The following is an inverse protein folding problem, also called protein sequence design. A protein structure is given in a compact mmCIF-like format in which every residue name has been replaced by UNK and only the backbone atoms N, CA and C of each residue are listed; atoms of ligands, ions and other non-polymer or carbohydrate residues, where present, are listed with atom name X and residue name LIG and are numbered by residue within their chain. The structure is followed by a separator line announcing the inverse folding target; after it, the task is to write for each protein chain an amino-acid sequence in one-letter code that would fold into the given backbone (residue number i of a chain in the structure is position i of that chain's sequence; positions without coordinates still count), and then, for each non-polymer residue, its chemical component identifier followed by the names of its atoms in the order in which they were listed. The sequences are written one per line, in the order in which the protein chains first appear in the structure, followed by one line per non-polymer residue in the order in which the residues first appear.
data_IF_245783839758
#
_entry.id   IF_245783839758
#
_cell.length_a   1.000
_cell.length_b   1.000
_cell.length_c   1.000
_cell.angle_alpha   90.00
_cell.angle_beta   90.00
_cell.angle_gamma   90.00
#
_symmetry.space_group_name_H-M   'P 1'
#
loop_
_entity.id
_entity.type
_entity.pdbx_description
1 polymer ?
#
# COMPACT_ATOMS: atom_id res chain seq x y z
N UNK A 1 6.69 18.08 1.79
CA UNK A 1 5.72 18.23 2.79
C UNK A 1 6.91 16.99 3.91
N UNK A 2 6.65 17.41 5.33
CA UNK A 2 7.54 16.17 6.11
C UNK A 2 6.84 15.48 6.85
N UNK A 3 6.90 14.28 6.76
CA UNK A 3 5.78 12.93 7.43
C UNK A 3 6.95 12.12 8.64
N UNK A 4 6.40 12.06 9.54
CA UNK A 4 7.08 11.05 10.59
C UNK A 4 6.42 10.11 10.48
N UNK A 5 8.33 8.88 10.48
CA UNK A 5 8.01 7.86 9.93
C UNK A 5 8.32 6.45 11.18
N UNK A 6 7.02 6.53 11.91
CA UNK A 6 7.32 5.59 13.27
C UNK A 6 7.89 4.49 13.25
N UNK A 7 8.31 3.92 11.86
CA UNK A 7 9.33 2.27 11.98
C UNK A 7 10.32 2.38 12.86
N UNK A 8 10.72 1.12 12.93
CA UNK A 8 11.62 0.73 13.89
C UNK A 8 12.87 0.33 13.07
N UNK A 9 13.94 1.37 13.20
CA UNK A 9 15.83 1.53 12.37
C UNK A 9 15.06 2.30 11.47
N UNK A 10 14.25 2.97 11.43
CA UNK A 10 14.06 4.13 9.88
C UNK A 10 14.29 5.09 10.47
N UNK A 11 14.53 6.08 9.43
CA UNK A 11 14.71 7.60 9.62
C UNK A 11 13.19 8.86 10.59
N UNK A 12 13.66 9.08 11.34
CA UNK A 12 12.41 9.71 12.00
C UNK A 12 11.07 10.45 11.22
N UNK A 13 11.50 10.76 10.15
CA UNK A 13 11.03 11.47 9.42
C UNK A 13 11.33 11.18 7.88
N UNK A 14 10.27 11.19 6.95
CA UNK A 14 10.41 11.50 5.25
C UNK A 14 9.82 12.60 4.73
N UNK A 15 10.30 12.76 3.53
CA UNK A 15 9.55 14.04 2.23
C UNK A 15 8.31 13.40 1.44
N UNK A 16 8.16 14.43 1.42
CA UNK A 16 6.21 14.14 0.76
C UNK A 16 6.88 13.73 -0.94
N UNK A 17 6.44 13.11 -1.25
CA UNK A 17 6.65 12.58 -2.63
C UNK A 17 7.03 10.93 -2.43
N UNK A 18 8.00 10.51 -1.00
CA UNK A 18 8.68 9.10 -0.90
C UNK A 18 7.72 7.61 -1.23
N UNK A 19 8.03 7.27 -1.47
CA UNK A 19 7.78 5.53 -1.54
C UNK A 19 8.36 4.47 -1.34
N UNK A 20 7.72 3.70 -0.56
CA UNK A 20 8.56 2.72 0.23
C UNK A 20 7.98 1.54 0.11
N UNK A 21 9.16 0.11 -0.47
CA UNK A 21 8.82 -0.62 -0.15
C UNK A 21 8.91 -1.80 1.04
N UNK A 22 8.64 -2.74 1.03
CA UNK A 22 8.37 -3.81 2.40
C UNK A 22 8.30 -4.88 1.70
N UNK A 23 9.30 -5.43 1.95
CA UNK A 23 10.01 -6.70 1.38
C UNK A 23 9.28 -7.64 3.20
N UNK A 24 8.92 -8.86 2.77
CA UNK A 24 8.48 -9.64 3.75
C UNK A 24 8.19 -11.42 3.43
N UNK A 25 8.93 -12.26 4.25
CA UNK A 25 8.47 -13.83 3.67
C UNK A 25 7.54 -14.25 3.25
N UNK A 26 6.49 -13.61 4.40
CA UNK A 26 4.82 -14.07 4.35
C UNK A 26 3.86 -12.85 4.87
N UNK A 27 2.97 -12.80 4.52
CA UNK A 27 2.15 -11.93 4.61
C UNK A 27 1.32 -11.71 6.18
N UNK A 28 1.31 -12.39 6.71
CA UNK A 28 0.99 -12.66 8.27
C UNK A 28 1.63 -11.49 9.26
N UNK A 29 2.45 -11.16 8.96
CA UNK A 29 2.80 -10.41 9.52
C UNK A 29 3.85 -9.03 9.46
N UNK A 30 2.84 -8.43 8.14
CA UNK A 30 2.98 -6.68 7.83
C UNK A 30 1.69 -6.12 8.14
N UNK A 31 0.74 -6.53 8.88
CA UNK A 31 -0.37 -5.83 9.32
C UNK A 31 0.41 -4.71 10.88
N UNK A 32 1.16 -5.43 11.08
CA UNK A 32 2.00 -4.08 12.13
C UNK A 32 2.73 -2.97 11.44
N UNK A 33 3.27 -3.30 10.11
CA UNK A 33 4.21 -2.58 10.15
C UNK A 33 3.39 -1.91 9.01
N UNK A 34 2.50 -2.32 8.38
CA UNK A 34 1.70 -1.49 7.69
C UNK A 34 0.17 -0.55 8.46
N UNK A 35 0.25 -0.88 9.34
CA UNK A 35 -0.81 -0.19 10.50
C UNK A 35 -0.26 1.06 11.09
N UNK A 36 0.96 0.49 11.41
CA UNK A 36 2.01 1.64 12.21
C UNK A 36 2.33 2.99 11.22
N UNK A 37 2.84 2.39 10.04
CA UNK A 37 2.92 3.17 8.68
C UNK A 37 1.53 4.23 8.68
N UNK A 38 0.39 4.17 8.17
CA UNK A 38 -0.73 4.12 8.44
C UNK A 38 -1.25 5.40 9.72
N UNK A 39 -1.31 4.57 11.10
CA UNK A 39 -1.55 5.60 11.69
C UNK A 39 -1.01 6.89 12.22
N UNK A 40 0.05 6.96 12.10
CA UNK A 40 1.24 7.89 12.25
C UNK A 40 0.95 9.04 11.21
N UNK A 41 0.82 10.69 12.33
CA UNK A 41 0.94 11.89 11.07
C UNK A 41 0.55 11.71 9.85
N UNK A 42 -0.97 11.27 10.06
CA UNK A 42 -1.93 10.77 9.01
C UNK A 42 -3.55 12.13 9.13
N UNK A 43 -3.08 12.65 8.04
CA UNK A 43 -5.01 13.36 7.56
C UNK A 43 -5.79 12.50 6.97
N UNK A 44 -5.63 11.91 6.21
CA UNK A 44 -6.45 10.94 5.15
C UNK A 44 -5.49 9.85 4.76
N UNK A 45 -5.67 8.15 4.20
CA UNK A 45 -5.79 7.55 4.15
C UNK A 45 -5.92 6.43 3.25
N UNK A 46 -5.07 6.01 1.82
CA UNK A 46 -5.95 4.84 1.21
C UNK A 46 -5.63 3.53 1.76
N UNK A 47 -6.49 2.34 1.71
CA UNK A 47 -5.94 1.01 1.16
C UNK A 47 -6.02 0.57 0.40
N UNK A 48 -5.32 0.30 -1.01
CA UNK A 48 -5.53 -0.58 -1.90
C UNK A 48 -5.06 -2.16 -1.69
N UNK A 49 -6.52 -2.71 -1.31
CA UNK A 49 -6.28 -4.19 -0.84
C UNK A 49 -6.50 -5.15 -2.20
N UNK A 50 -5.52 -6.08 -2.90
CA UNK A 50 -5.61 -7.00 -3.90
C UNK A 50 -5.83 -8.41 -3.29
N UNK A 51 -5.55 -8.58 -1.73
CA UNK A 51 -5.74 -10.02 -1.01
C UNK A 51 -6.88 -10.12 -0.39
N UNK A 52 -7.32 -8.91 0.25
CA UNK A 52 -8.32 -9.16 1.24
C UNK A 52 -9.66 -8.09 0.94
N UNK A 53 -11.18 -8.61 1.59
CA UNK A 53 -11.83 -8.00 0.68
C UNK A 53 -12.21 -6.32 2.18
N UNK A 54 -12.86 -5.24 1.93
CA UNK A 54 -12.75 -4.16 2.68
C UNK A 54 -13.16 -4.30 4.10
N UNK A 55 -13.86 -5.60 4.07
CA UNK A 55 -14.69 -5.89 5.49
C UNK A 55 -13.39 -6.35 6.62
N UNK A 56 -12.57 -7.11 5.64
CA UNK A 56 -11.48 -7.63 6.25
C UNK A 56 -10.10 -6.62 6.73
N UNK A 57 -10.08 -5.18 5.89
CA UNK A 57 -9.48 -4.41 5.80
C UNK A 57 -9.94 -3.15 7.11
N UNK A 58 -11.36 -3.29 7.32
CA UNK A 58 -11.82 -2.55 8.05
C UNK A 58 -11.59 -3.07 9.74
N UNK A 59 -11.72 -4.27 9.38
CA UNK A 59 -11.32 -5.56 11.16
C UNK A 59 -10.12 -5.03 11.69
N UNK A 60 -8.70 -5.15 10.55
CA UNK A 60 -7.28 -4.51 10.77
C UNK A 60 -6.94 -3.50 11.11
N UNK A 61 -7.76 -2.50 10.86
CA UNK A 61 -7.57 -0.74 10.80
C UNK A 61 -8.35 -1.06 12.25
N UNK A 62 -9.82 -1.46 12.35
CA UNK A 62 -10.06 -1.14 13.98
C UNK A 62 -9.35 -2.26 15.17
N UNK A 63 -8.52 -3.05 14.68
CA UNK A 63 -8.30 -4.41 15.79
C UNK A 63 -6.09 -3.39 15.82
N UNK A 64 -5.92 -3.07 15.30
CA UNK A 64 -4.93 -2.01 15.46
C UNK A 64 -5.19 -0.76 15.81
N UNK A 65 -5.79 -0.28 16.06
CA UNK A 65 -6.74 1.14 16.56
C UNK A 65 -6.41 2.63 15.54
N UNK A 66 -6.36 2.30 14.00
CA UNK A 66 -6.05 2.86 13.14
C UNK A 66 -6.98 3.42 13.08
N UNK A 67 -7.32 5.16 12.98
CA UNK A 67 -8.31 5.66 12.81
C UNK A 67 -9.41 5.98 11.44
N UNK A 68 -10.04 5.01 11.47
CA UNK A 68 -11.43 4.85 10.65
C UNK A 68 -11.78 5.31 9.57
N UNK A 69 -11.79 6.95 10.16
CA UNK A 69 -12.91 7.86 9.88
C UNK A 69 -12.25 8.41 8.87
N UNK A 70 -10.59 8.23 8.93
CA UNK A 70 -9.59 8.55 7.44
C UNK A 70 -9.39 8.21 7.09
N UNK A 71 -10.32 6.80 6.71
CA UNK A 71 -9.89 6.02 5.66
C UNK A 71 -10.52 5.53 4.28
N UNK A 72 -9.97 5.70 3.52
CA UNK A 72 -10.63 5.19 1.83
C UNK A 72 -10.19 3.73 1.66
N UNK A 73 -10.82 2.82 1.46
CA UNK A 73 -10.63 1.44 1.14
C UNK A 73 -11.04 1.22 -0.40
N UNK A 74 -9.80 0.82 -1.09
CA UNK A 74 -9.84 0.33 -2.76
C UNK A 74 -9.71 -1.09 -2.69
N UNK A 75 -10.92 -1.86 -2.64
CA UNK A 75 -11.28 -3.36 -2.61
C UNK A 75 -11.54 -3.82 -4.05
N UNK A 76 -10.33 -4.88 -4.42
CA UNK A 76 -10.02 -5.13 -6.00
C UNK A 76 -10.75 -6.68 -6.12
N UNK A 77 -11.35 -7.04 -4.82
CA UNK A 77 -11.00 -8.86 -4.70
C UNK A 77 -13.03 -8.83 -5.01
N UNK A 78 -13.69 -7.96 -4.41
CA UNK A 78 -15.18 -8.67 -3.89
C UNK A 78 -15.60 -8.09 -5.23
N UNK A 79 -15.65 -7.69 -6.24
CA UNK A 79 -16.29 -7.67 -7.58
C UNK A 79 -15.97 -8.92 -8.37
N UNK A 80 -15.07 -9.09 -8.42
CA UNK A 80 -14.66 -10.74 -9.20
C UNK A 80 -14.79 -11.86 -8.77
N UNK A 81 -15.09 -11.74 -7.24
CA UNK A 81 -15.64 -12.52 -6.60
C UNK A 81 -16.33 -12.96 -6.42
N UNK A 82 -17.93 -11.85 -6.97
CA UNK A 82 -19.38 -11.80 -6.75
C UNK A 82 -19.52 -11.65 -5.06
N UNK A 83 -18.68 -11.11 -4.12
CA UNK A 83 -19.00 -10.70 -2.82
C UNK A 83 -20.00 -9.76 -2.69
N UNK A 84 -20.72 -9.99 -1.44
CA UNK A 84 -21.71 -8.88 -1.41
C UNK A 84 -20.94 -7.57 -0.79
N UNK A 85 -21.06 -6.52 -1.47
CA UNK A 85 -20.51 -5.41 -1.38
C UNK A 85 -21.62 -4.36 -1.01
N UNK A 86 -20.77 -3.68 0.09
CA UNK A 86 -21.39 -2.59 1.51
C UNK A 86 -21.12 -1.06 0.30
N UNK A 87 -22.48 -0.72 -0.02
CA UNK A 87 -21.80 0.91 -0.46
C UNK A 87 -22.11 1.57 0.86
N UNK A 88 -20.46 2.27 0.63
CA UNK A 88 -19.84 3.01 1.70
C UNK A 88 -19.24 4.28 1.10
N UNK A 89 -19.12 5.68 1.24
CA UNK A 89 -18.67 6.82 0.94
C UNK A 89 -17.16 6.31 0.98
N UNK A 90 -16.69 5.16 1.88
CA UNK A 90 -15.19 5.03 2.31
C UNK A 90 -14.63 3.84 1.87
N UNK A 91 -15.27 3.15 1.08
CA UNK A 91 -15.18 1.85 0.61
C UNK A 91 -15.11 2.24 -1.10
N UNK A 92 -14.61 1.89 -1.94
CA UNK A 92 -14.46 2.10 -3.68
C UNK A 92 -13.68 0.58 -3.55
N UNK A 93 -14.72 0.19 -5.00
CA UNK A 93 -14.15 -1.58 -6.16
C UNK A 93 -13.90 -0.74 -7.25
N UNK A 94 -12.59 -1.60 -7.63
CA UNK A 94 -12.84 -1.54 -8.65
C UNK A 94 -12.85 -3.52 -9.25
N UNK A 95 -12.92 -3.63 -10.53
CA UNK A 95 -13.50 -4.81 -11.04
C UNK A 95 -13.26 -6.07 -10.90
N UNK A 96 -12.05 -5.74 -10.83
CA UNK A 96 -10.89 -6.73 -10.54
C UNK A 96 -9.54 -6.88 -10.21
N UNK A 97 -8.73 -7.32 -9.66
CA UNK A 97 -7.40 -6.71 -9.39
C UNK A 97 -6.49 -6.89 -10.51
N UNK A 98 -6.79 -7.16 -11.65
CA UNK A 98 -5.95 -7.07 -12.98
C UNK A 98 -6.73 -5.96 -13.67
N UNK A 99 -7.08 -5.48 -13.35
CA UNK A 99 -7.97 -3.37 -13.21
C UNK A 99 -6.79 -2.54 -12.91
N UNK A 100 -5.50 -2.87 -13.54
CA UNK A 100 -4.72 -1.22 -12.78
C UNK A 100 -4.94 -0.49 -13.06
N UNK A 101 -5.47 -0.02 -14.58
CA UNK A 101 -5.65 1.61 -14.58
C UNK A 101 -7.11 2.27 -13.40
N UNK A 102 -7.82 1.03 -13.35
CA UNK A 102 -8.80 1.39 -12.53
C UNK A 102 -8.23 1.74 -11.17
N UNK A 103 -6.81 0.87 -10.51
CA UNK A 103 -6.26 1.04 -9.42
C UNK A 103 -5.75 2.82 -9.44
N UNK A 104 -5.05 2.95 -10.17
CA UNK A 104 -4.37 4.33 -10.32
C UNK A 104 -5.08 5.69 -10.59
N UNK A 105 -6.14 5.61 -11.60
CA UNK A 105 -7.43 6.62 -11.92
C UNK A 105 -7.94 6.64 -10.30
N UNK A 106 -8.18 5.48 -9.34
CA UNK A 106 -8.67 5.76 -7.87
C UNK A 106 -7.65 6.06 -7.05
N UNK A 107 -6.38 5.66 -7.18
CA UNK A 107 -5.19 6.56 -5.81
C UNK A 107 -5.69 8.21 -6.66
N UNK A 108 -5.26 8.14 -7.48
CA UNK A 108 -5.05 9.68 -8.18
C UNK A 108 -6.76 10.84 -7.43
N UNK A 109 -7.63 10.03 -7.44
CA UNK A 109 -8.59 10.33 -7.45
C UNK A 109 -8.45 10.79 -5.99
N UNK A 110 -8.29 10.24 -4.67
CA UNK A 110 -7.75 10.09 -3.61
C UNK A 110 -7.33 10.89 -3.21
N UNK A 111 -6.03 11.12 -3.60
CA UNK A 111 -4.99 12.33 -3.78
C UNK A 111 -5.47 13.71 -4.26
N UNK A 112 -6.10 13.78 -5.07
CA UNK A 112 -6.53 14.82 -5.68
C UNK A 112 -7.92 15.70 -4.90
N UNK A 113 -8.94 14.63 -3.97
CA UNK A 113 -10.09 14.80 -3.54
C UNK A 113 -9.38 15.46 -1.79
N UNK A 114 -8.24 14.91 -1.20
CA UNK A 114 -8.05 15.09 -0.23
C UNK A 114 -6.38 16.06 0.13
N UNK A 115 -6.26 16.84 0.85
CA UNK A 115 -5.75 17.73 1.36
C UNK A 115 -4.51 17.05 2.28
N UNK A 116 -3.54 17.79 2.72
CA UNK A 116 -3.01 17.85 3.84
C UNK A 116 -1.80 15.89 3.98
N UNK A 117 -1.86 15.36 5.08
CA UNK A 117 -0.97 14.47 5.19
C UNK A 117 -1.61 12.91 4.94
N UNK A 118 -1.37 12.83 3.22
CA UNK A 118 -2.25 11.49 2.61
C UNK A 118 -0.83 10.62 2.59
N UNK A 119 -1.24 8.95 3.10
CA UNK A 119 -0.50 7.66 2.86
C UNK A 119 -1.44 7.18 2.41
N UNK A 120 -0.65 6.13 1.46
CA UNK A 120 -1.31 5.41 0.76
C UNK A 120 -0.30 3.85 1.00
N UNK A 121 -1.66 2.38 1.29
CA UNK A 121 -0.54 1.48 1.48
C UNK A 121 -1.28 0.30 0.29
N UNK A 122 -0.29 -0.31 -0.21
CA UNK A 122 -1.00 -1.40 -1.57
C UNK A 122 -0.64 -2.83 -1.05
N UNK A 123 -1.32 -3.43 -0.66
CA UNK A 123 -1.29 -4.85 -0.13
C UNK A 123 -1.73 -5.91 -0.87
N UNK A 124 -1.14 -6.14 -1.65
CA UNK A 124 0.21 -6.18 -2.03
C UNK A 124 0.51 -6.37 -3.74
N UNK A 125 1.60 -5.77 -4.17
CA UNK A 125 2.62 -5.84 -5.54
C UNK A 125 2.33 -7.31 -5.72
N UNK A 126 2.69 -8.55 -4.93
CA UNK A 126 2.49 -9.54 -5.58
C UNK A 126 1.72 -10.26 -6.11
N UNK A 127 0.51 -9.63 -5.15
CA UNK A 127 -1.17 -9.79 -6.01
C UNK A 127 -1.46 -9.26 -7.39
N UNK A 128 -1.07 -8.21 -7.40
CA UNK A 128 -1.17 -7.55 -9.10
C UNK A 128 0.21 -8.05 -9.88
N UNK A 129 1.12 -8.82 -9.65
CA UNK A 129 2.24 -9.96 -10.31
C UNK A 129 0.84 -10.72 -10.91
N UNK A 130 0.62 -11.56 -9.77
CA UNK A 130 -0.01 -12.49 -10.03
C UNK A 130 -1.53 -12.57 -11.17
N UNK A 131 -1.81 -11.20 -10.97
CA UNK A 131 -3.56 -10.83 -11.80
C UNK A 131 -3.09 -10.49 -12.94
N UNK A 132 -2.04 -10.04 -13.53
CA UNK A 132 -2.00 -8.53 -14.38
C UNK A 132 -0.76 -9.01 -14.92
N UNK A 133 0.65 -10.03 -14.31
CA UNK A 133 1.94 -10.01 -14.49
C UNK A 133 2.62 -8.97 -14.34
N UNK A 134 4.19 -9.04 -14.49
CA UNK A 134 4.68 -8.47 -13.94
C UNK A 134 5.36 -6.85 -14.25
N UNK A 135 5.03 -6.92 -15.86
CA UNK A 135 5.52 -5.46 -16.40
C UNK A 135 4.41 -4.54 -16.21
N UNK A 136 3.40 -5.20 -16.38
CA UNK A 136 1.69 -4.00 -15.98
C UNK A 136 1.84 -3.96 -14.76
N UNK A 137 2.38 -4.56 -13.38
CA UNK A 137 2.31 -4.52 -11.97
C UNK A 137 3.38 -3.18 -11.92
N UNK A 138 4.47 -3.69 -12.77
CA UNK A 138 5.61 -2.76 -12.46
C UNK A 138 5.20 -1.21 -12.94
N UNK A 139 4.35 -1.02 -14.31
CA UNK A 139 4.04 -0.02 -14.82
C UNK A 139 2.75 0.83 -13.68
N UNK A 140 1.99 -0.31 -13.51
CA UNK A 140 1.56 0.59 -12.18
C UNK A 140 2.05 0.80 -11.12
N UNK A 141 2.85 0.72 -10.38
CA UNK A 141 3.69 1.27 -9.27
C UNK A 141 4.48 1.96 -9.85
N UNK A 142 4.83 2.46 -10.49
CA UNK A 142 5.50 3.76 -11.49
C UNK A 142 4.42 4.59 -11.13
N UNK A 143 3.36 4.36 -12.01
CA UNK A 143 2.34 5.19 -11.90
C UNK A 143 1.73 6.37 -10.64
N UNK A 144 1.82 5.18 -9.62
CA UNK A 144 1.28 5.30 -8.34
C UNK A 144 2.77 6.35 -7.61
N UNK A 145 3.76 5.98 -7.92
CA UNK A 145 5.41 6.49 -7.32
C UNK A 145 5.02 7.90 -7.71
N UNK A 146 4.79 8.01 -8.95
CA UNK A 146 4.36 9.57 -9.85
C UNK A 146 3.39 10.76 -9.00
N UNK A 147 2.31 9.43 -8.88
CA UNK A 147 1.44 10.19 -8.40
C UNK A 147 1.25 11.07 -7.04
N UNK A 148 2.38 10.30 -6.01
CA UNK A 148 2.47 10.74 -4.29
C UNK A 148 4.04 11.62 -4.40
N UNK A 149 4.38 11.53 -5.56
CA UNK A 149 5.75 12.51 -5.96
C UNK A 149 4.63 13.69 -6.08
N UNK A 150 3.65 14.13 -7.48
CA UNK A 150 2.86 15.45 -7.59
C UNK A 150 2.42 15.52 -6.75
N UNK A 151 1.69 14.58 -5.69
CA UNK A 151 0.73 15.39 -4.14
C UNK A 151 1.38 15.63 -3.00
N UNK A 152 2.74 14.99 -3.30
CA UNK A 152 3.48 15.33 -1.82
C UNK A 152 2.65 14.55 -1.12
N UNK A 153 2.51 13.05 -1.13
CA UNK A 153 2.06 11.42 -0.19
C UNK A 153 3.26 11.02 -0.15
N UNK A 154 2.55 10.20 0.79
CA UNK A 154 3.94 9.09 0.68
C UNK A 154 3.47 7.48 0.86
N UNK A 155 3.91 6.44 0.23
CA UNK A 155 3.61 5.11 -0.15
C UNK A 155 4.13 3.62 0.51
N UNK A 156 3.46 2.81 1.11
CA UNK A 156 4.04 2.07 1.24
C UNK A 156 3.12 0.44 0.47
N UNK A 157 4.66 -0.14 0.20
CA UNK A 157 4.01 -1.50 -0.75
C UNK A 157 4.56 -2.13 -0.56
N UNK A 158 3.86 -3.63 -0.48
CA UNK A 158 3.71 -4.90 0.03
C UNK A 158 4.00 -6.27 -1.00
N UNK A 159 5.67 -6.36 -1.18
CA UNK A 159 6.35 -7.34 -1.88
C UNK A 159 6.76 -8.70 -1.27
N UNK A 160 6.31 -10.08 -1.36
CA UNK A 160 6.78 -11.39 -0.51
C UNK A 160 7.74 -11.75 -1.58
N UNK A 161 8.87 -11.67 -1.02
CA UNK A 161 9.86 -12.01 -1.52
C UNK A 161 10.31 -13.15 -1.66
N UNK A 162 10.06 -13.89 -1.02
CA UNK A 162 10.45 -15.58 -1.18
C UNK A 162 9.36 -16.02 -2.67
N UNK A 163 8.69 -15.47 -2.66
CA UNK A 163 7.22 -15.68 -3.89
C UNK A 163 7.89 -15.78 -5.74
N UNK A 164 8.72 -14.27 -5.58
CA UNK A 164 9.63 -13.75 -6.93
C UNK A 164 11.23 -14.04 -7.16
N UNK A 165 11.74 -14.07 -7.90
CA UNK A 165 12.94 -14.35 -8.87
C UNK A 165 13.76 -12.76 -8.04
N UNK A 166 14.68 -13.02 -7.41
CA UNK A 166 15.85 -12.20 -7.42
C UNK A 166 15.45 -10.78 -8.03
N UNK A 167 15.76 -11.17 -9.10
CA UNK A 167 16.02 -9.85 -10.37
C UNK A 167 14.38 -9.19 -10.19
N UNK A 168 13.46 -9.59 -10.37
CA UNK A 168 12.47 -9.23 -9.44
C UNK A 168 11.83 -8.26 -8.72
N UNK A 169 12.49 -9.03 -7.45
CA UNK A 169 12.80 -8.03 -6.21
C UNK A 169 13.66 -7.05 -6.31
N UNK A 170 14.72 -7.18 -7.08
CA UNK A 170 15.78 -5.95 -7.44
C UNK A 170 15.37 -4.72 -8.06
N UNK A 171 14.59 -5.45 -8.89
CA UNK A 171 13.31 -4.55 -10.45
C UNK A 171 12.43 -3.36 -9.56
N UNK A 172 11.80 -4.09 -8.67
CA UNK A 172 11.20 -3.17 -7.45
C UNK A 172 12.06 -2.38 -7.21
N UNK A 173 12.84 -3.15 -6.54
CA UNK A 173 13.38 -1.87 -4.96
C UNK A 173 14.74 -1.10 -5.51
N UNK A 174 14.98 -0.57 -7.00
CA UNK A 174 15.27 -0.22 -7.34
C UNK A 174 14.79 1.26 -7.70
N UNK A 175 13.43 1.17 -7.44
CA UNK A 175 12.22 2.10 -7.91
C UNK A 175 12.08 3.23 -6.62
N UNK A 176 11.94 2.65 -5.12
CA UNK A 176 11.17 3.20 -4.12
C UNK A 176 12.65 3.99 -3.83
N UNK A 177 12.31 5.48 -2.62
CA UNK A 177 12.91 5.88 -1.90
C UNK A 177 13.95 5.06 -0.86
N UNK A 178 13.45 4.14 -0.35
CA UNK A 178 13.57 3.17 1.00
C UNK A 178 12.85 2.12 0.56
N UNK A 179 13.56 1.19 1.38
CA UNK A 179 12.54 -0.49 1.48
C UNK A 179 13.02 -0.67 2.80
N UNK A 180 11.84 -1.47 3.56
CA UNK A 180 11.77 -2.30 4.52
C UNK A 180 11.79 -3.27 4.63
N UNK A 181 12.95 -4.46 5.20
CA UNK A 181 12.83 -5.69 5.21
C UNK A 181 12.53 -6.30 6.33
N UNK A 182 11.28 -6.93 6.52
CA UNK A 182 10.98 -7.89 7.49
C UNK A 182 11.48 -9.53 7.38
N UNK A 183 12.14 -9.90 8.26
CA UNK A 183 12.60 -11.01 8.50
C UNK A 183 11.93 -11.82 9.28
N UNK A 184 11.65 -13.80 9.19
CA UNK A 184 10.78 -14.32 9.60
C UNK A 184 10.65 -14.61 11.21
N UNK A 185 11.77 -13.48 11.84
CA UNK A 185 11.93 -13.67 13.01
C UNK A 185 11.65 -12.43 13.91
N UNK A 186 10.72 -11.99 12.77
CA UNK A 186 10.11 -10.36 13.47
C UNK A 186 11.02 -9.24 13.50
N UNK A 187 12.13 -9.60 13.02
CA UNK A 187 13.36 -8.51 12.84
C UNK A 187 12.86 -7.91 11.40
N UNK A 188 12.76 -5.63 11.66
CA UNK A 188 12.97 -5.27 11.03
C UNK A 188 14.60 -4.51 10.99
N UNK A 189 14.66 -4.58 9.48
CA UNK A 189 15.90 -3.60 8.74
C UNK A 189 15.59 -2.66 7.85
N UNK A 190 15.86 -1.55 7.67
CA UNK A 190 15.77 -0.38 6.75
C UNK A 190 17.26 0.13 6.46
N UNK A 191 16.52 0.64 4.85
CA UNK A 191 17.69 0.89 3.39
C UNK A 191 16.80 2.41 3.27
N UNK A 192 17.46 3.45 3.33
CA UNK A 192 17.28 4.72 2.83
C UNK A 192 18.18 5.67 2.12
#
# INVERSE_FOLDING_TARGET
MEYTLAIENAPDAIEGGTGILLLHPSTGETDRIDTEFLATDTDHLLVISTRTTAREVKQKLEHYEVDETKATILDTLSVERGYTRRQSDDVRYVSAPDDLDSVVDETERFLTEHDGKRRVSLDSVTEMIYYADEDRAFDAVEDILDLLAEHDAVGLFHLAEGVHEDDVVQRFRDRFDGTIELAEDGTVTTEF
#
